data_IF_224789411345
#
_entry.id   IF_224789411345
#
_cell.length_a   1.000
_cell.length_b   1.000
_cell.length_c   1.000
_cell.angle_alpha   90.00
_cell.angle_beta   90.00
_cell.angle_gamma   90.00
#
_symmetry.space_group_name_H-M   'P 1'
#
loop_
_entity.id
_entity.type
_entity.pdbx_description
1 polymer ?
#
# COMPACT_ATOMS: atom_id res chain seq x y z
N UNK A 1 70.41 -27.97 13.64
CA UNK A 1 69.20 -28.04 14.55
C UNK A 1 67.67 -28.62 13.68
N UNK A 2 67.12 -29.66 13.99
CA UNK A 2 66.37 -30.14 13.02
C UNK A 2 64.96 -29.25 13.70
N UNK A 3 64.28 -28.58 13.16
CA UNK A 3 63.30 -27.80 13.41
C UNK A 3 61.69 -28.53 12.64
N UNK A 4 61.14 -29.29 13.40
CA UNK A 4 60.34 -30.12 13.09
C UNK A 4 59.34 -29.26 12.12
N UNK A 5 58.92 -29.65 10.90
CA UNK A 5 58.44 -29.51 9.84
C UNK A 5 57.46 -28.75 9.99
N UNK A 6 56.87 -27.85 9.52
CA UNK A 6 55.82 -26.68 9.79
C UNK A 6 55.49 -26.09 11.37
N UNK A 7 56.47 -26.04 11.95
CA UNK A 7 56.74 -24.94 13.16
C UNK A 7 57.40 -23.54 13.08
N UNK A 8 57.21 -22.67 12.99
CA UNK A 8 57.98 -21.14 12.95
C UNK A 8 58.34 -21.42 14.61
N UNK A 9 59.54 -20.81 14.74
CA UNK A 9 60.09 -21.01 15.92
C UNK A 9 60.34 -19.37 16.20
N UNK A 10 59.77 -18.53 17.28
CA UNK A 10 59.95 -17.40 17.85
C UNK A 10 61.18 -16.64 17.44
N UNK A 11 61.01 -15.62 17.01
CA UNK A 11 62.40 -14.59 16.28
C UNK A 11 63.03 -15.20 15.15
N UNK A 12 62.22 -16.00 14.89
CA UNK A 12 63.08 -16.67 13.01
C UNK A 12 62.61 -15.88 12.08
N UNK A 13 63.34 -15.29 10.89
CA UNK A 13 62.49 -14.54 9.95
C UNK A 13 61.85 -15.63 8.94
N UNK A 14 61.00 -15.67 8.21
CA UNK A 14 60.55 -16.15 7.25
C UNK A 14 61.48 -15.43 6.21
N UNK A 15 62.50 -15.85 5.39
CA UNK A 15 62.91 -15.61 4.27
C UNK A 15 61.94 -16.15 3.08
N UNK A 16 61.44 -14.91 2.25
CA UNK A 16 61.07 -15.12 0.77
C UNK A 16 61.88 -14.82 0.02
N UNK A 17 61.46 -15.38 -1.42
CA UNK A 17 62.10 -15.91 -2.45
C UNK A 17 62.00 -13.89 -3.12
N UNK A 18 62.80 -14.14 -4.31
CA UNK A 18 63.21 -12.58 -4.92
C UNK A 18 62.02 -11.66 -5.49
N UNK A 19 60.86 -12.75 -5.45
CA UNK A 19 59.50 -12.00 -5.68
C UNK A 19 59.38 -11.03 -4.05
N UNK A 20 59.78 -11.59 -2.97
CA UNK A 20 58.72 -11.88 -1.93
C UNK A 20 57.93 -12.54 -1.26
N UNK A 21 57.45 -13.79 -2.14
CA UNK A 21 56.32 -14.37 -2.15
C UNK A 21 57.25 -15.23 -1.17
N UNK A 22 55.94 -15.99 -0.15
CA UNK A 22 55.66 -17.56 0.32
C UNK A 22 54.95 -18.18 -0.11
N UNK A 23 55.13 -19.19 -0.79
CA UNK A 23 54.01 -20.45 -1.04
C UNK A 23 54.76 -21.65 -0.44
N UNK A 24 53.44 -22.52 -0.97
CA UNK A 24 53.30 -24.03 -0.20
C UNK A 24 52.62 -23.93 1.10
N UNK A 25 51.87 -22.81 2.30
CA UNK A 25 51.62 -22.86 2.96
C UNK A 25 49.97 -23.47 3.11
N UNK A 26 49.53 -24.42 3.46
CA UNK A 26 48.70 -25.39 3.47
C UNK A 26 47.52 -24.83 4.65
N UNK A 27 48.24 -24.74 5.53
CA UNK A 27 47.43 -23.83 6.83
C UNK A 27 48.24 -22.59 7.64
N UNK A 28 47.88 -21.86 7.33
CA UNK A 28 48.03 -20.01 8.48
C UNK A 28 47.01 -20.06 9.22
N UNK A 29 47.62 -20.00 10.49
CA UNK A 29 46.89 -19.73 11.74
C UNK A 29 47.21 -18.60 12.12
N UNK A 30 46.32 -17.41 12.49
CA UNK A 30 47.20 -16.14 12.86
C UNK A 30 46.23 -15.96 13.98
N UNK A 31 46.79 -16.00 15.44
CA UNK A 31 46.47 -15.69 16.64
C UNK A 31 45.66 -13.67 17.05
N UNK A 32 46.50 -12.69 15.89
CA UNK A 32 45.99 -11.35 16.07
C UNK A 32 45.33 -10.90 14.66
N UNK A 33 45.81 -9.69 14.42
CA UNK A 33 45.39 -9.45 13.41
C UNK A 33 46.33 -9.36 11.90
N UNK A 34 45.56 -9.65 10.71
CA UNK A 34 46.53 -9.52 9.63
C UNK A 34 46.27 -8.49 8.69
N UNK A 35 47.19 -7.70 9.24
CA UNK A 35 47.47 -6.44 8.52
C UNK A 35 48.03 -6.56 6.80
N UNK A 36 47.04 -6.53 5.93
CA UNK A 36 47.23 -6.81 4.40
C UNK A 36 46.67 -6.20 3.32
N UNK A 37 47.74 -4.95 2.70
CA UNK A 37 46.90 -4.08 1.31
C UNK A 37 45.52 -5.02 1.19
N UNK A 38 46.13 -5.85 0.19
CA UNK A 38 44.91 -6.26 -0.45
C UNK A 38 44.89 -8.42 0.00
N UNK A 39 44.07 -8.68 0.27
CA UNK A 39 43.72 -10.16 0.35
C UNK A 39 43.33 -10.98 -0.84
N UNK A 40 43.48 -11.89 -1.99
CA UNK A 40 43.04 -12.12 -2.79
C UNK A 40 42.76 -13.85 -2.08
N UNK A 41 41.51 -14.36 -2.23
CA UNK A 41 40.97 -15.97 -1.91
C UNK A 41 40.28 -16.29 -3.14
N UNK A 42 41.41 -17.07 -3.93
CA UNK A 42 40.61 -17.74 -4.91
C UNK A 42 39.24 -18.94 -4.17
N UNK A 43 39.18 -19.27 -3.15
CA UNK A 43 38.41 -20.19 -2.72
C UNK A 43 37.16 -19.56 -2.20
N UNK A 44 36.30 -20.15 -0.82
CA UNK A 44 35.41 -20.40 -0.24
C UNK A 44 36.06 -19.10 1.17
N UNK A 45 35.87 -18.13 2.03
CA UNK A 45 35.54 -17.45 2.84
C UNK A 45 34.76 -18.05 4.27
N UNK A 46 35.07 -18.94 5.37
CA UNK A 46 34.21 -18.89 5.97
C UNK A 46 34.58 -18.01 7.17
N UNK A 47 33.48 -17.31 7.58
CA UNK A 47 33.86 -16.17 8.93
C UNK A 47 32.90 -16.20 10.27
N UNK A 48 33.22 -17.22 11.11
CA UNK A 48 32.60 -17.53 11.99
C UNK A 48 32.25 -15.80 13.08
N UNK A 49 32.41 -15.05 12.56
CA UNK A 49 32.22 -13.60 13.60
C UNK A 49 31.48 -12.69 12.70
N UNK A 50 31.86 -11.46 12.97
CA UNK A 50 31.09 -10.34 11.70
C UNK A 50 31.81 -9.85 11.10
N UNK A 51 31.80 -9.57 10.03
CA UNK A 51 32.41 -8.96 8.94
C UNK A 51 32.34 -7.38 8.73
N UNK A 52 33.43 -6.90 9.43
CA UNK A 52 33.17 -5.15 9.54
C UNK A 52 34.13 -5.17 8.21
N UNK A 53 33.62 -3.84 7.43
CA UNK A 53 34.05 -3.24 5.98
C UNK A 53 33.51 -1.80 5.74
N UNK A 54 34.08 -1.55 5.02
CA UNK A 54 33.88 0.22 4.97
C UNK A 54 32.78 0.10 3.29
N UNK A 55 33.19 -0.93 2.41
CA UNK A 55 32.38 -1.01 1.46
C UNK A 55 32.66 -2.52 0.96
N UNK A 56 31.27 -3.17 0.54
CA UNK A 56 30.96 -4.62 0.24
C UNK A 56 30.76 -4.65 -1.59
N UNK A 57 31.62 -5.15 -2.44
CA UNK A 57 31.67 -5.07 -3.36
C UNK A 57 31.01 -6.57 -3.72
N UNK A 58 29.96 -6.69 -4.47
CA UNK A 58 29.34 -8.02 -4.75
C UNK A 58 29.40 -7.96 -6.43
N UNK A 59 30.32 -9.32 -7.14
CA UNK A 59 30.21 -9.18 -8.92
C UNK A 59 31.31 -7.79 -9.66
N UNK A 60 31.51 -7.40 -8.83
CA UNK A 60 32.28 -6.06 -9.07
C UNK A 60 31.55 -4.73 -9.23
N UNK A 61 30.64 -4.53 -8.15
CA UNK A 61 29.99 -3.53 -7.94
C UNK A 61 29.58 -3.06 -6.27
N UNK A 62 29.35 -1.83 -6.20
CA UNK A 62 28.75 -1.48 -4.59
C UNK A 62 27.69 -1.23 -4.76
N UNK A 63 26.57 -1.50 -4.02
CA UNK A 63 25.43 -1.14 -3.50
C UNK A 63 24.97 -0.16 -4.25
N UNK A 64 24.22 0.38 -4.38
CA UNK A 64 23.61 2.14 -4.90
C UNK A 64 22.48 2.47 -3.60
N UNK A 65 22.48 3.54 -3.18
CA UNK A 65 21.60 3.89 -1.99
C UNK A 65 20.04 3.13 -2.75
N UNK A 66 19.06 2.91 -1.52
CA UNK A 66 18.10 2.04 -2.02
C UNK A 66 18.35 0.50 -2.17
N UNK A 67 19.12 0.23 -2.81
CA UNK A 67 19.47 -1.06 -3.23
C UNK A 67 19.90 -2.55 -2.01
N UNK A 68 19.26 -3.63 -2.14
CA UNK A 68 19.28 -4.49 -0.76
C UNK A 68 20.40 -5.62 -1.58
N UNK A 69 20.81 -6.27 -0.44
CA UNK A 69 21.66 -7.41 -0.79
C UNK A 69 20.39 -8.85 -0.80
N UNK A 70 20.76 -9.14 -2.25
CA UNK A 70 19.40 -10.21 -2.23
C UNK A 70 20.32 -11.43 -3.06
N UNK A 71 19.48 -12.70 -2.92
CA UNK A 71 20.05 -14.02 -3.43
C UNK A 71 19.69 -13.57 -4.80
N UNK A 72 20.03 -14.10 -5.93
CA UNK A 72 19.33 -14.27 -7.35
C UNK A 72 19.25 -15.83 -8.01
N UNK A 73 19.33 -16.52 -6.94
CA UNK A 73 18.82 -17.93 -7.16
C UNK A 73 20.30 -18.80 -8.43
N UNK A 74 20.98 -17.96 -8.66
CA UNK A 74 22.53 -18.32 -8.85
C UNK A 74 23.50 -17.58 -7.76
N UNK A 75 23.50 -17.27 -7.43
CA UNK A 75 24.31 -16.10 -6.18
C UNK A 75 23.63 -14.98 -5.46
N UNK A 76 24.36 -13.81 -5.09
CA UNK A 76 23.70 -12.90 -4.58
C UNK A 76 24.35 -11.80 -5.34
N UNK A 77 23.27 -10.79 -5.18
CA UNK A 77 23.51 -9.56 -5.61
C UNK A 77 22.79 -8.27 -5.16
N UNK A 78 23.31 -7.18 -5.89
CA UNK A 78 22.50 -5.72 -5.50
C UNK A 78 21.37 -5.76 -5.98
N UNK A 79 20.38 -5.70 -5.66
CA UNK A 79 18.72 -5.50 -6.23
C UNK A 79 18.33 -4.23 -5.67
N UNK A 80 18.02 -3.32 -6.25
CA UNK A 80 16.83 -2.86 -6.20
C UNK A 80 15.70 -2.96 -4.97
N UNK A 81 15.56 -2.34 -4.10
CA UNK A 81 14.29 -2.57 -3.08
C UNK A 81 13.01 -2.58 -3.90
N UNK A 82 12.53 -2.11 -4.83
CA UNK A 82 11.78 -2.52 -5.66
C UNK A 82 11.08 -3.64 -6.53
N UNK A 83 11.06 -4.53 -5.79
CA UNK A 83 10.37 -6.29 -6.11
C UNK A 83 10.70 -6.85 -7.12
N UNK A 84 11.78 -7.97 -7.25
CA UNK A 84 11.34 -9.11 -7.31
C UNK A 84 10.51 -10.03 -6.86
N UNK A 85 9.39 -9.92 -7.85
CA UNK A 85 8.00 -10.75 -7.31
C UNK A 85 7.53 -11.92 -6.71
N UNK A 86 7.70 -11.74 -5.37
CA UNK A 86 7.27 -13.04 -4.31
C UNK A 86 7.21 -12.89 -3.02
N UNK A 87 7.41 -11.45 -2.91
CA UNK A 87 7.11 -11.06 -1.83
C UNK A 87 6.24 -9.71 -1.70
N UNK A 88 5.61 -9.57 -0.30
CA UNK A 88 4.68 -8.05 -0.75
C UNK A 88 5.69 -6.97 -0.51
N UNK A 89 5.28 -6.08 -1.41
CA UNK A 89 6.20 -5.19 -1.84
C UNK A 89 5.66 -3.99 -0.69
N UNK A 90 7.21 -3.81 -0.27
CA UNK A 90 6.81 -2.83 0.88
C UNK A 90 7.43 -1.10 0.09
N UNK A 91 6.86 -0.24 -0.32
CA UNK A 91 6.50 1.05 -1.39
C UNK A 91 6.41 2.17 -0.33
N UNK A 92 7.39 3.51 -0.40
CA UNK A 92 7.72 4.48 0.07
C UNK A 92 7.41 5.20 -0.77
N UNK A 93 7.02 6.76 -0.79
CA UNK A 93 6.55 7.72 -1.92
C UNK A 93 6.00 8.49 -1.04
N UNK A 94 6.84 9.85 -1.76
CA UNK A 94 6.34 11.21 -0.95
C UNK A 94 7.32 10.76 0.15
N UNK A 95 7.06 12.54 1.09
CA UNK A 95 7.14 12.26 2.50
C UNK A 95 6.99 11.43 3.26
N UNK A 96 6.12 10.49 3.72
CA UNK A 96 5.36 9.69 4.37
C UNK A 96 4.37 8.91 4.14
N UNK A 97 4.48 8.08 2.86
CA UNK A 97 3.46 7.60 2.11
C UNK A 97 4.02 5.62 2.19
N UNK A 98 2.92 5.24 2.22
CA UNK A 98 3.06 3.87 2.92
C UNK A 98 2.25 2.48 1.84
N UNK A 99 2.74 1.63 1.10
CA UNK A 99 1.81 1.20 -0.02
C UNK A 99 2.52 -0.60 0.81
N UNK A 100 1.39 -1.25 0.72
CA UNK A 100 2.11 -2.97 0.93
C UNK A 100 0.86 -3.37 -0.44
N UNK A 101 1.40 -4.26 -1.34
CA UNK A 101 0.63 -4.66 -2.47
C UNK A 101 1.33 -4.89 -3.93
N UNK A 102 0.76 -4.41 -4.70
CA UNK A 102 0.83 -4.58 -6.09
C UNK A 102 1.44 -3.20 -6.71
N UNK A 103 2.41 -3.08 -7.48
CA UNK A 103 2.79 -1.58 -8.19
C UNK A 103 2.19 -0.76 -8.71
N UNK A 104 1.82 0.52 -8.14
CA UNK A 104 1.29 1.80 -8.73
C UNK A 104 1.62 2.06 -10.28
N UNK A 105 0.54 1.99 -10.99
CA UNK A 105 0.94 2.44 -12.20
C UNK A 105 0.98 3.39 -13.06
N UNK A 106 0.56 4.70 -11.75
CA UNK A 106 0.71 6.00 -11.38
C UNK A 106 2.26 6.71 -11.59
N UNK A 107 2.30 8.20 -12.05
CA UNK A 107 4.08 8.70 -11.94
C UNK A 107 3.67 9.13 -10.03
N UNK A 108 3.79 8.77 -9.48
CA UNK A 108 3.62 9.05 -8.15
C UNK A 108 4.58 10.48 -8.28
N UNK A 109 4.30 11.73 -8.11
CA UNK A 109 4.59 12.81 -7.50
C UNK A 109 4.42 13.81 -7.02
N UNK A 110 4.20 13.57 -5.67
CA UNK A 110 3.88 14.94 -4.59
C UNK A 110 2.58 14.41 -3.93
N UNK A 111 2.76 13.10 -3.97
CA UNK A 111 1.69 12.36 -3.21
C UNK A 111 1.64 11.91 -1.64
N UNK A 112 1.24 12.72 -0.67
CA UNK A 112 1.91 12.52 0.47
C UNK A 112 0.47 11.54 1.51
N UNK A 113 1.53 11.33 2.74
CA UNK A 113 0.58 10.60 4.01
C UNK A 113 -0.44 9.58 3.63
N UNK A 114 0.24 8.98 2.44
CA UNK A 114 -0.72 8.00 2.42
C UNK A 114 -0.65 6.63 2.58
N UNK A 115 -1.63 6.14 3.01
CA UNK A 115 -1.71 4.55 3.35
C UNK A 115 -2.28 3.49 2.36
N UNK A 116 -1.65 2.66 1.99
CA UNK A 116 -2.17 1.50 1.07
C UNK A 116 -1.84 0.24 1.53
N UNK A 117 -2.98 -0.58 1.76
CA UNK A 117 -2.78 -2.02 2.35
C UNK A 117 -3.40 -2.99 1.26
N UNK A 118 -3.45 -3.81 0.27
CA UNK A 118 -3.35 -4.76 -0.45
C UNK A 118 -3.50 -4.70 -1.87
N UNK A 119 -3.76 -5.84 -2.68
CA UNK A 119 -3.67 -5.70 -4.48
C UNK A 119 -4.56 -4.53 -4.66
N UNK A 120 -3.55 -3.89 -5.78
CA UNK A 120 -4.04 -2.42 -6.38
C UNK A 120 -4.77 -1.26 -5.68
N UNK A 121 -4.44 -1.45 -4.08
CA UNK A 121 -4.66 -0.36 -3.55
C UNK A 121 -4.16 0.91 -4.07
N UNK A 122 -5.05 2.25 -4.40
CA UNK A 122 -4.04 3.21 -4.66
C UNK A 122 -3.52 3.44 -5.80
N UNK A 123 -4.07 3.02 -6.76
CA UNK A 123 -2.68 1.94 -7.97
C UNK A 123 -2.93 3.24 -8.69
N UNK A 124 -4.07 4.10 -9.22
CA UNK A 124 -3.91 5.27 -9.88
C UNK A 124 -3.28 6.26 -9.08
N UNK A 125 -2.64 6.12 -7.65
CA UNK A 125 -2.27 7.61 -7.17
C UNK A 125 -1.36 8.84 -7.69
N UNK A 126 -1.80 9.90 -8.01
CA UNK A 126 -0.30 10.80 -8.80
C UNK A 126 0.15 11.60 -7.68
N UNK A 127 -0.85 12.61 -7.03
CA UNK A 127 -0.27 14.00 -6.13
C UNK A 127 -1.90 13.82 -5.30
N UNK A 128 -2.46 13.27 -5.14
CA UNK A 128 -3.40 12.72 -4.08
C UNK A 128 -3.05 12.80 -2.80
N UNK A 129 -3.17 13.07 -1.75
CA UNK A 129 -2.56 13.36 -0.30
C UNK A 129 -3.36 12.70 0.71
N UNK A 130 -3.15 12.29 1.89
CA UNK A 130 -3.58 11.90 3.36
C UNK A 130 -4.47 10.52 2.69
N UNK A 131 -4.54 9.73 1.82
CA UNK A 131 -5.25 9.19 1.69
C UNK A 131 -5.38 7.52 2.21
N UNK A 132 -6.29 6.87 3.09
CA UNK A 132 -6.16 5.47 3.34
C UNK A 132 -7.08 4.45 2.97
N UNK A 133 -6.21 3.48 1.95
CA UNK A 133 -7.53 2.57 0.83
C UNK A 133 -6.39 1.17 1.85
N UNK A 134 -7.44 0.60 2.36
CA UNK A 134 -6.81 -1.42 3.00
C UNK A 134 -8.02 -2.22 2.09
N UNK A 135 -7.14 -2.88 1.70
CA UNK A 135 -8.34 -4.12 0.75
C UNK A 135 -7.84 -3.88 -0.96
N UNK A 136 -8.24 -4.85 -1.45
CA UNK A 136 -7.77 -5.35 -2.92
C UNK A 136 -8.98 -4.27 -3.84
N UNK A 137 -8.31 -3.33 -5.05
CA UNK A 137 -8.81 -2.57 -5.59
C UNK A 137 -9.57 -1.04 -4.99
N UNK A 138 -8.93 -0.73 -3.49
CA UNK A 138 -9.70 0.33 -2.96
C UNK A 138 -8.82 1.72 -3.76
N UNK A 139 -9.53 2.53 -3.39
CA UNK A 139 -9.39 3.56 -4.77
C UNK A 139 -8.63 3.72 -5.83
N UNK A 140 -9.16 2.39 -6.36
CA UNK A 140 -8.54 2.33 -7.70
C UNK A 140 -7.84 3.16 -8.89
N UNK A 141 -8.70 4.20 -9.29
CA UNK A 141 -8.59 4.83 -10.15
C UNK A 141 -8.16 6.71 -9.71
N UNK A 142 -8.26 6.61 -8.02
CA UNK A 142 -7.94 7.57 -7.13
C UNK A 142 -6.53 8.26 -7.88
N UNK A 143 -6.58 9.53 -8.45
CA UNK A 143 -5.42 10.40 -8.96
C UNK A 143 -4.80 11.43 -8.28
N UNK A 144 -5.83 12.72 -8.14
CA UNK A 144 -5.75 13.66 -7.42
C UNK A 144 -6.44 13.77 -6.27
N UNK A 145 -7.54 13.38 -5.76
CA UNK A 145 -8.57 13.44 -4.80
C UNK A 145 -7.10 12.80 -3.57
N UNK A 146 -8.01 13.74 -2.62
CA UNK A 146 -7.37 13.54 -1.33
C UNK A 146 -7.95 13.50 -0.20
N UNK A 147 -7.84 13.19 1.33
CA UNK A 147 -8.33 12.65 2.46
C UNK A 147 -9.53 11.81 2.58
N UNK A 148 -9.45 10.94 1.34
CA UNK A 148 -10.23 9.77 1.54
C UNK A 148 -10.19 8.46 2.54
N UNK A 149 -10.98 8.05 3.12
CA UNK A 149 -10.32 6.80 3.96
C UNK A 149 -11.27 5.51 3.61
N UNK A 150 -10.66 4.75 2.62
CA UNK A 150 -11.20 3.17 2.11
C UNK A 150 -10.89 1.90 2.63
N UNK A 151 -12.24 1.20 2.88
CA UNK A 151 -11.70 -0.01 3.68
C UNK A 151 -12.82 -1.25 3.12
N UNK A 152 -11.82 -2.12 2.63
CA UNK A 152 -13.19 -3.25 1.68
C UNK A 152 -12.26 -3.85 0.34
N UNK A 153 -13.28 -4.85 -0.45
CA UNK A 153 -12.68 -4.68 -1.44
C UNK A 153 -13.70 -3.57 -2.56
N UNK A 154 -12.62 -3.00 -3.04
CA UNK A 154 -13.40 -2.26 -4.50
C UNK A 154 -14.26 -1.16 -3.25
N UNK A 155 -13.56 -0.63 -2.41
CA UNK A 155 -14.58 0.35 -1.70
C UNK A 155 -13.80 1.44 -2.14
N UNK A 156 -14.34 2.25 -2.49
CA UNK A 156 -14.15 3.70 -3.14
C UNK A 156 -13.69 3.68 -4.34
N UNK A 157 -13.77 2.43 -5.21
CA UNK A 157 -12.62 1.44 -6.43
C UNK A 157 -12.77 3.12 -7.50
N UNK A 158 -13.93 3.35 -7.88
CA UNK A 158 -13.75 4.37 -9.08
C UNK A 158 -13.82 5.61 -8.74
N UNK A 159 -14.22 6.21 -7.01
CA UNK A 159 -13.12 7.55 -6.83
C UNK A 159 -12.84 8.63 -6.99
N UNK A 160 -12.61 9.71 -7.74
CA UNK A 160 -11.97 10.83 -8.03
C UNK A 160 -12.06 12.32 -7.04
N UNK A 161 -13.14 12.57 -6.42
CA UNK A 161 -13.38 13.13 -5.55
C UNK A 161 -12.52 12.94 -4.13
N UNK A 162 -12.87 14.22 -3.21
CA UNK A 162 -12.05 13.87 -1.66
C UNK A 162 -13.15 14.21 -0.90
N UNK A 163 -12.28 13.73 0.40
CA UNK A 163 -12.84 13.82 1.70
C UNK A 163 -14.03 12.86 1.77
N UNK A 164 -13.66 11.50 1.01
CA UNK A 164 -14.70 10.40 1.27
C UNK A 164 -14.34 9.36 2.37
N UNK A 165 -15.24 8.42 2.72
CA UNK A 165 -15.24 7.24 3.66
C UNK A 165 -15.82 6.00 3.53
N UNK A 166 -15.83 5.26 2.63
CA UNK A 166 -15.97 4.29 2.73
C UNK A 166 -15.42 2.83 2.99
N UNK A 167 -16.01 1.97 3.91
CA UNK A 167 -16.20 0.85 4.52
C UNK A 167 -16.98 0.34 4.33
N UNK A 168 -16.26 -0.86 3.50
CA UNK A 168 -17.51 -2.06 3.47
C UNK A 168 -17.22 -2.55 1.75
N UNK A 169 -17.32 -4.01 1.13
CA UNK A 169 -17.12 -4.33 0.03
C UNK A 169 -18.34 -3.48 -0.80
N UNK A 170 -17.78 -2.60 -1.84
CA UNK A 170 -18.07 -2.31 -2.98
C UNK A 170 -19.24 -0.85 -2.44
N UNK A 171 -18.32 -0.35 -1.30
CA UNK A 171 -18.87 1.09 -0.80
C UNK A 171 -18.16 1.86 -1.52
N UNK A 172 -19.45 3.25 -2.14
CA UNK A 172 -19.12 4.15 -2.91
C UNK A 172 -18.22 3.82 -4.35
N UNK A 173 -18.40 2.49 -4.83
CA UNK A 173 -17.10 2.06 -5.61
C UNK A 173 -17.63 2.17 -6.87
N UNK A 174 -18.86 3.33 -7.64
CA UNK A 174 -18.94 3.82 -9.01
C UNK A 174 -19.07 2.93 -9.79
N UNK A 175 -20.13 3.11 -10.83
CA UNK A 175 -19.76 2.90 -12.33
C UNK A 175 -18.24 3.26 -12.64
N UNK A 176 -18.14 4.71 -13.17
CA UNK A 176 -17.42 5.01 -13.75
C UNK A 176 -17.02 6.34 -12.70
N UNK A 177 -15.95 6.61 -12.72
CA UNK A 177 -15.13 8.19 -12.76
C UNK A 177 -15.99 9.01 -11.78
N UNK A 178 -16.10 8.94 -10.43
CA UNK A 178 -16.65 9.44 -9.64
C UNK A 178 -16.10 10.39 -8.71
N UNK A 179 -16.71 12.23 -9.45
CA UNK A 179 -16.21 13.24 -8.48
C UNK A 179 -16.97 13.72 -7.45
N UNK A 180 -17.98 12.59 -6.93
CA UNK A 180 -18.49 12.53 -5.27
C UNK A 180 -17.32 12.86 -4.24
N UNK A 181 -17.81 14.04 -3.20
CA UNK A 181 -16.83 14.43 -2.18
C UNK A 181 -17.64 14.27 -0.58
N UNK A 182 -17.13 14.03 0.16
CA UNK A 182 -17.39 14.68 1.49
C UNK A 182 -18.97 13.44 1.59
N UNK A 183 -18.34 12.43 1.17
CA UNK A 183 -19.59 11.42 0.92
C UNK A 183 -18.89 10.31 2.38
N UNK A 184 -20.08 9.73 3.15
CA UNK A 184 -19.79 8.67 3.99
C UNK A 184 -20.40 7.30 3.73
N UNK A 185 -19.79 6.21 3.74
CA UNK A 185 -20.78 5.10 2.88
C UNK A 185 -20.35 4.09 3.49
N UNK A 186 -20.72 3.60 4.94
CA UNK A 186 -20.81 2.11 5.93
C UNK A 186 -21.59 1.12 5.64
N UNK A 187 -20.92 0.04 5.09
CA UNK A 187 -22.02 -1.36 4.43
C UNK A 187 -20.99 -1.72 3.30
N UNK A 188 -22.43 -3.13 3.19
CA UNK A 188 -21.84 -3.75 1.80
C UNK A 188 -22.75 -2.79 0.79
N UNK A 189 -21.94 -2.24 -0.51
CA UNK A 189 -22.81 -1.28 -1.52
C UNK A 189 -23.25 -0.50 -1.16
N UNK A 190 -23.05 0.34 -0.08
CA UNK A 190 -23.43 1.29 0.28
C UNK A 190 -23.15 2.56 -0.62
N UNK A 191 -24.09 3.27 -1.31
CA UNK A 191 -23.45 4.71 -2.18
C UNK A 191 -22.94 4.02 -3.47
N UNK A 192 -23.19 2.81 -3.68
CA UNK A 192 -22.40 1.92 -4.47
C UNK A 192 -22.46 2.33 -5.96
N UNK A 193 -23.72 3.52 -6.64
CA UNK A 193 -23.42 3.76 -8.11
C UNK A 193 -23.39 5.23 -8.37
N UNK A 194 -23.03 5.92 -6.88
CA UNK A 194 -23.17 7.58 -6.57
C UNK A 194 -22.05 8.04 -7.60
N UNK A 195 -22.52 9.26 -8.42
CA UNK A 195 -21.69 9.80 -9.29
C UNK A 195 -21.00 10.99 -9.25
N UNK A 196 -22.10 11.94 -8.59
CA UNK A 196 -21.76 13.50 -8.41
C UNK A 196 -22.39 13.82 -7.22
N UNK A 197 -23.13 12.77 -6.42
CA UNK A 197 -23.79 13.24 -4.93
C UNK A 197 -23.18 13.72 -4.20
N UNK A 198 -22.76 14.84 -3.16
CA UNK A 198 -21.78 15.25 -2.65
C UNK A 198 -22.83 15.35 -1.10
N UNK A 199 -21.87 14.91 0.10
CA UNK A 199 -22.66 14.88 0.99
C UNK A 199 -23.77 14.33 1.79
N UNK A 200 -23.78 12.73 1.26
CA UNK A 200 -24.56 12.10 2.17
C UNK A 200 -23.46 11.19 2.85
N UNK A 201 -24.40 10.69 4.18
CA UNK A 201 -24.17 9.52 4.88
C UNK A 201 -25.17 8.50 4.90
N UNK A 202 -24.49 7.19 4.31
CA UNK A 202 -25.23 5.75 4.27
C UNK A 202 -24.58 5.05 5.57
N UNK A 203 -25.33 4.61 5.96
CA UNK A 203 -24.67 3.42 7.08
C UNK A 203 -25.92 2.13 7.03
N UNK A 204 -25.66 0.67 6.02
CA UNK A 204 -26.06 0.41 6.04
C UNK A 204 -25.82 -0.63 4.49
N UNK A 205 -26.05 -1.89 4.56
CA UNK A 205 -26.25 -2.49 3.60
C UNK A 205 -27.00 -2.23 2.52
N UNK A 206 -26.66 -1.86 1.21
CA UNK A 206 -27.51 -1.27 0.51
C UNK A 206 -28.29 0.34 0.45
N UNK A 207 -27.32 0.61 1.46
CA UNK A 207 -28.23 1.94 1.43
C UNK A 207 -27.95 3.03 0.65
N UNK A 208 -28.78 3.89 0.56
CA UNK A 208 -28.56 4.71 -1.10
C UNK A 208 -28.15 4.02 -2.07
N UNK A 209 -27.52 3.35 -2.76
CA UNK A 209 -27.20 1.73 -2.75
C UNK A 209 -27.76 2.25 -5.50
N UNK A 210 -28.60 3.00 -5.21
CA UNK A 210 -29.09 3.39 -6.73
C UNK A 210 -28.87 5.10 -6.65
N UNK A 211 -28.33 5.94 -5.58
CA UNK A 211 -28.08 7.50 -5.46
C UNK A 211 -27.26 7.35 -6.81
N UNK A 212 -27.41 8.10 -7.98
CA UNK A 212 -26.37 8.97 -8.88
C UNK A 212 -26.05 10.56 -8.77
N UNK A 213 -26.53 11.23 -8.40
CA UNK A 213 -26.80 12.66 -8.25
C UNK A 213 -27.43 13.46 -6.92
N UNK A 214 -27.98 12.60 -6.16
CA UNK A 214 -28.67 13.12 -4.78
C UNK A 214 -27.78 13.63 -3.62
N UNK A 215 -27.62 14.80 -3.48
CA UNK A 215 -26.97 14.92 -2.19
C UNK A 215 -27.54 15.75 -1.04
N UNK A 216 -26.95 15.71 0.39
CA UNK A 216 -27.60 16.09 1.23
C UNK A 216 -28.30 14.73 2.35
N UNK A 217 -27.85 13.86 1.77
CA UNK A 217 -28.96 12.46 2.52
C UNK A 217 -28.47 11.98 3.21
N UNK A 218 -29.31 11.67 3.86
CA UNK A 218 -28.89 10.71 5.46
C UNK A 218 -29.93 9.51 5.44
N UNK A 219 -29.18 8.27 5.57
CA UNK A 219 -29.58 7.37 5.34
C UNK A 219 -28.59 5.85 5.92
N UNK A 220 -29.67 5.75 7.27
CA UNK A 220 -29.49 4.75 8.18
C UNK A 220 -30.31 3.53 8.62
N UNK A 221 -29.57 2.42 8.04
CA UNK A 221 -30.45 1.29 7.93
C UNK A 221 -30.52 0.54 7.04
N UNK A 222 -30.64 -1.00 6.75
CA UNK A 222 -30.66 -1.84 6.04
C UNK A 222 -31.66 -1.03 4.85
N UNK A 223 -31.19 -1.31 3.39
CA UNK A 223 -32.27 -1.15 2.12
C UNK A 223 -32.72 0.11 2.48
N UNK A 224 -32.58 1.28 3.51
CA UNK A 224 -32.46 3.13 3.19
C UNK A 224 -32.73 3.59 2.31
N UNK A 225 -33.50 4.15 1.09
CA UNK A 225 -33.62 5.18 0.56
C UNK A 225 -32.94 3.98 -0.83
N UNK A 226 -32.92 2.99 -0.75
CA UNK A 226 -32.37 2.18 -1.84
C UNK A 226 -32.48 2.38 -3.39
N UNK A 227 -34.12 3.21 -3.63
CA UNK A 227 -34.14 3.36 -5.01
C UNK A 227 -34.08 4.70 -5.54
N UNK A 228 -33.39 5.69 -4.56
CA UNK A 228 -32.86 7.12 -4.39
C UNK A 228 -31.99 7.30 -6.15
N UNK A 229 -32.24 8.17 -6.66
CA UNK A 229 -31.61 8.34 -7.74
C UNK A 229 -31.33 9.69 -7.38
N UNK A 230 -32.34 10.54 -7.72
CA UNK A 230 -31.71 12.05 -7.95
C UNK A 230 -32.23 12.98 -6.20
N UNK A 231 -32.73 12.38 -5.68
CA UNK A 231 -33.64 13.04 -4.43
C UNK A 231 -32.44 13.27 -3.52
N UNK A 232 -32.72 14.94 -3.04
CA UNK A 232 -31.80 14.99 -2.24
C UNK A 232 -32.27 15.65 -0.46
N UNK A 233 -31.27 16.47 0.03
CA UNK A 233 -32.15 16.54 1.34
C UNK A 233 -33.10 15.75 2.28
N UNK A 234 -33.16 14.29 1.80
CA UNK A 234 -33.82 13.47 2.95
C UNK A 234 -33.04 12.85 3.67
N UNK A 235 -33.83 12.27 5.17
CA UNK A 235 -33.22 11.78 6.11
C UNK A 235 -34.50 10.41 6.26
N UNK A 236 -33.67 9.19 6.62
CA UNK A 236 -34.30 8.21 6.66
C UNK A 236 -33.76 7.32 7.53
N UNK A 237 -34.13 6.67 8.35
CA UNK A 237 -32.96 5.75 8.86
C UNK A 237 -34.19 4.48 9.72
N UNK A 238 -33.91 3.32 9.72
CA UNK A 238 -34.45 2.41 10.09
C UNK A 238 -34.37 1.60 9.20
N UNK A 239 -34.92 0.35 8.98
CA UNK A 239 -35.22 -1.22 7.52
C UNK A 239 -35.92 -0.18 6.98
N UNK A 240 -35.57 -0.36 5.27
CA UNK A 240 -36.31 -0.31 4.36
C UNK A 240 -37.47 1.44 4.47
N UNK A 241 -36.90 2.44 4.97
CA UNK A 241 -37.12 3.89 5.19
C UNK A 241 -36.88 4.42 4.08
N UNK A 242 -37.61 5.13 3.39
CA UNK A 242 -38.06 5.88 2.12
C UNK A 242 -37.36 4.62 1.07
N UNK A 243 -37.57 3.38 0.78
CA UNK A 243 -37.32 2.45 0.09
C UNK A 243 -37.38 2.85 -1.33
N UNK A 244 -39.01 3.00 -1.72
CA UNK A 244 -39.38 3.51 -2.99
C UNK A 244 -39.11 4.97 -3.87
N UNK A 245 -38.46 5.99 -2.64
CA UNK A 245 -38.06 7.50 -2.99
C UNK A 245 -37.34 6.79 -4.24
N UNK A 246 -37.82 7.99 -5.21
CA UNK A 246 -36.55 8.21 -6.60
C UNK A 246 -35.93 9.87 -6.38
N UNK A 247 -37.11 10.15 -6.59
CA UNK A 247 -36.26 12.02 -6.71
C UNK A 247 -37.07 12.86 -5.67
N UNK A 248 -38.39 11.83 -4.64
CA UNK A 248 -38.47 12.97 -4.34
C UNK A 248 -37.55 13.50 -2.80
N UNK A 249 -37.20 15.07 -2.82
CA UNK A 249 -36.78 15.56 -1.26
C UNK A 249 -37.15 16.16 -0.36
N UNK A 250 -36.46 16.46 0.38
CA UNK A 250 -36.59 16.91 2.01
C UNK A 250 -37.73 16.05 2.54
N UNK A 251 -37.67 15.05 2.78
CA UNK A 251 -38.27 13.82 3.68
C UNK A 251 -38.08 13.80 4.68
N UNK A 252 -37.99 13.19 5.88
CA UNK A 252 -37.70 12.68 7.03
C UNK A 252 -38.54 11.35 7.23
N UNK A 253 -38.05 10.46 7.54
CA UNK A 253 -38.69 9.30 7.69
C UNK A 253 -37.89 8.55 8.84
N UNK A 254 -38.27 8.33 10.14
CA UNK A 254 -37.98 7.28 11.05
C UNK A 254 -38.67 6.29 11.89
N UNK A 255 -37.85 5.36 11.70
CA UNK A 255 -38.54 3.73 11.74
C UNK A 255 -38.86 2.80 10.67
N UNK A 256 -38.98 0.95 11.05
CA UNK A 256 -38.69 0.22 9.99
C UNK A 256 -39.91 0.61 8.63
N UNK A 257 -39.83 0.43 8.16
CA UNK A 257 -40.82 0.87 6.37
C UNK A 257 -41.36 2.21 6.44
N UNK A 258 -40.98 3.12 7.57
CA UNK A 258 -41.28 4.89 7.41
C UNK A 258 -41.55 5.20 5.85
N UNK A 259 -42.54 5.94 5.78
CA UNK A 259 -42.65 6.60 4.16
C UNK A 259 -42.04 5.41 3.04
N UNK A 260 -42.17 4.05 3.17
CA UNK A 260 -41.47 2.90 2.65
C UNK A 260 -42.03 2.80 1.18
N UNK A 261 -43.54 3.43 1.20
CA UNK A 261 -43.77 3.70 -0.77
C UNK A 261 -44.41 4.94 -1.22
N UNK A 262 -43.18 6.09 -0.68
CA UNK A 262 -43.29 7.43 -1.33
C UNK A 262 -42.22 7.32 -2.13
N UNK A 263 -42.49 7.78 -3.49
CA UNK A 263 -42.12 7.60 -4.53
C UNK A 263 -41.48 9.49 -5.23
N UNK A 264 -42.91 10.26 -5.02
CA UNK A 264 -42.58 11.53 -5.36
C UNK A 264 -43.27 12.66 -4.29
N UNK A 265 -43.81 12.65 -3.44
CA UNK A 265 -44.16 12.96 -2.26
C UNK A 265 -42.79 14.06 -1.61
N UNK A 266 -42.93 15.06 -1.73
CA UNK A 266 -41.87 15.91 -1.22
C UNK A 266 -42.17 16.44 0.52
N UNK A 267 -41.26 16.80 1.22
CA UNK A 267 -41.32 17.58 2.47
C UNK A 267 -42.44 16.93 3.72
N UNK A 268 -42.16 15.69 3.24
CA UNK A 268 -43.09 14.63 4.58
C UNK A 268 -42.06 14.18 5.54
N UNK A 269 -43.05 14.09 6.81
CA UNK A 269 -42.45 14.11 8.52
C UNK A 269 -43.11 12.68 8.68
#
# INVERSE_FOLDING_TARGET
GSTAVGTAVASKAVILDSNKDYTGVRNLTITGELDAATLDISGNVDIDGVLETDNLTIGGAQGSDGQVLTSTGSGVGWEDATGGSSGPLFKTFGDSSFLVGNDTTGTINGADYNTGVGVLALNGITTGDSNTAIGRATLYVLTTGSSNTAVGMNAGANVTGSSNTAVGESALSSASGSSASHNTAVGKEALKVNTTGTANAAFGNLSLDANTTGSYNTSIGYGTLTANTTGADNTAVGINSLAANTTAANNTAVGSSALEGNTTGTANV
#
